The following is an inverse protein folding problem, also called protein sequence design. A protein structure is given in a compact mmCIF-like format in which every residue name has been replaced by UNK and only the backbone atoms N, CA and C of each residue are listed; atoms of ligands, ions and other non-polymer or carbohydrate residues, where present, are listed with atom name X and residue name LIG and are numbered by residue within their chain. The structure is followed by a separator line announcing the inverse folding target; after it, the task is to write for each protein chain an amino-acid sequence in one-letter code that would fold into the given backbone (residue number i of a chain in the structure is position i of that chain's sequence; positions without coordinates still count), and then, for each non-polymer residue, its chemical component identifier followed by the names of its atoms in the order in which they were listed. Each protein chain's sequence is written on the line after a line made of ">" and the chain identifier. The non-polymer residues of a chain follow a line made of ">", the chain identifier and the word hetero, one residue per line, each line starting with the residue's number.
data_IF_753773904246
#
_entry.id   IF_753773904246
#
_cell.length_a   1.000
_cell.length_b   1.000
_cell.length_c   1.000
_cell.angle_alpha   90.00
_cell.angle_beta   90.00
_cell.angle_gamma   90.00
#
_symmetry.space_group_name_H-M   'P 1'
#
loop_
_entity.id
_entity.type
_entity.pdbx_description
1 polymer ?
#
# COMPACT_ATOMS: atom_id res chain seq x y z
N UNK A 1 10.47 -81.22 -24.62
CA UNK A 1 9.53 -82.37 -23.59
C UNK A 1 9.01 -80.91 -22.55
N UNK A 2 8.47 -80.85 -22.71
CA UNK A 2 7.13 -81.10 -21.82
C UNK A 2 7.06 -80.71 -20.23
N UNK A 3 6.29 -79.97 -20.10
CA UNK A 3 4.44 -79.67 -19.67
C UNK A 3 4.53 -78.33 -18.87
N UNK A 4 3.76 -77.94 -19.28
CA UNK A 4 2.36 -76.83 -19.37
C UNK A 4 1.73 -77.70 -17.31
N UNK A 5 1.41 -76.67 -16.93
CA UNK A 5 0.46 -77.02 -15.59
C UNK A 5 -0.15 -75.51 -15.39
N UNK A 6 -1.58 -75.47 -15.59
CA UNK A 6 -2.48 -74.49 -15.34
C UNK A 6 -3.54 -74.97 -13.76
N UNK A 7 -3.60 -74.08 -13.02
CA UNK A 7 -4.56 -74.49 -12.28
C UNK A 7 -4.89 -72.82 -11.36
N UNK A 8 -6.04 -71.82 -11.46
CA UNK A 8 -7.09 -71.67 -10.80
C UNK A 8 -6.72 -70.50 -9.68
N UNK A 9 -7.15 -69.53 -9.89
CA UNK A 9 -8.51 -69.04 -9.73
C UNK A 9 -8.99 -68.86 -7.63
N UNK A 10 -8.59 -67.88 -7.38
CA UNK A 10 -9.73 -67.40 -6.31
C UNK A 10 -9.96 -65.54 -6.48
N UNK A 11 -10.65 -65.76 -6.37
CA UNK A 11 -11.56 -64.39 -6.33
C UNK A 11 -11.63 -64.05 -4.77
N UNK A 12 -10.88 -62.68 -4.55
CA UNK A 12 -11.12 -62.18 -3.44
C UNK A 12 -11.58 -60.66 -3.62
N UNK A 13 -12.93 -60.91 -2.79
CA UNK A 13 -13.39 -59.31 -2.58
C UNK A 13 -12.64 -58.35 -1.84
N UNK A 14 -12.41 -57.33 -2.50
CA UNK A 14 -11.34 -56.25 -1.79
C UNK A 14 -11.64 -54.74 -1.81
N UNK A 15 -12.94 -54.49 -1.11
CA UNK A 15 -13.29 -52.98 -0.41
C UNK A 15 -12.37 -51.96 -1.40
N UNK A 16 -13.71 -50.92 -2.27
CA UNK A 16 -13.16 -49.77 -2.42
C UNK A 16 -12.53 -48.98 -1.61
N UNK A 17 -11.51 -49.21 -0.80
CA UNK A 17 -11.52 -47.58 -0.22
C UNK A 17 -11.08 -46.46 -0.88
N UNK A 18 -12.16 -45.87 -1.36
CA UNK A 18 -12.12 -44.38 -2.13
C UNK A 18 -11.27 -44.14 -0.80
N UNK A 19 -10.62 -43.86 -0.58
CA UNK A 19 -9.44 -42.47 -0.02
C UNK A 19 -9.35 -41.06 -0.65
N UNK A 20 -11.24 -40.40 -0.11
CA UNK A 20 -11.06 -39.30 0.22
C UNK A 20 -9.68 -38.57 0.34
N UNK A 21 -8.95 -38.72 0.03
CA UNK A 21 -8.02 -37.75 0.15
C UNK A 21 -7.76 -36.79 0.09
N UNK A 22 -8.53 -35.46 0.24
CA UNK A 22 -8.77 -34.18 0.14
C UNK A 22 -7.25 -33.99 1.17
N UNK A 23 -6.40 -33.89 0.71
CA UNK A 23 -5.43 -33.44 1.56
C UNK A 23 -4.89 -32.20 0.40
N UNK A 24 -6.23 -31.08 0.89
CA UNK A 24 -5.23 -30.16 0.26
C UNK A 24 -3.78 -29.57 0.43
N UNK A 25 -3.52 -30.09 -1.03
CA UNK A 25 -1.91 -29.88 -1.03
C UNK A 25 -1.60 -28.33 -0.94
N UNK A 26 -0.38 -27.88 0.29
CA UNK A 26 0.25 -26.63 0.25
C UNK A 26 0.64 -26.18 -1.33
N UNK A 27 -0.62 -25.67 -2.14
CA UNK A 27 -0.46 -25.46 -3.25
C UNK A 27 -0.59 -24.25 -4.17
N UNK A 28 0.30 -24.19 -4.73
CA UNK A 28 0.35 -23.61 -5.86
C UNK A 28 0.28 -21.95 -5.99
N UNK A 29 1.37 -21.23 -5.05
CA UNK A 29 1.57 -20.31 -5.14
C UNK A 29 2.59 -19.69 -6.79
N UNK A 30 2.30 -19.18 -7.33
CA UNK A 30 3.24 -19.28 -8.89
C UNK A 30 4.39 -19.11 -8.49
N UNK A 31 5.17 -19.73 -9.15
CA UNK A 31 6.74 -19.36 -8.78
C UNK A 31 7.18 -18.09 -9.38
N UNK A 32 8.09 -16.75 -8.66
CA UNK A 32 8.11 -15.60 -9.41
C UNK A 32 8.76 -15.66 -11.05
N UNK A 33 8.33 -15.29 -11.49
CA UNK A 33 8.81 -14.97 -12.64
C UNK A 33 10.75 -14.74 -12.85
N UNK A 34 11.14 -14.91 -14.12
CA UNK A 34 12.76 -14.06 -13.69
C UNK A 34 13.04 -12.96 -13.86
N UNK A 35 11.89 -12.21 -14.50
CA UNK A 35 11.72 -10.58 -14.53
C UNK A 35 11.40 -10.06 -12.86
N UNK A 36 10.41 -10.88 -12.27
CA UNK A 36 10.01 -10.70 -10.42
C UNK A 36 11.18 -10.97 -10.25
N UNK A 37 12.33 -11.90 -10.08
CA UNK A 37 13.31 -12.13 -9.29
C UNK A 37 14.19 -11.19 -9.74
N UNK A 38 14.45 -10.75 -10.65
CA UNK A 38 15.76 -9.77 -11.38
C UNK A 38 15.13 -8.55 -10.17
N UNK A 39 13.78 -7.90 -10.14
CA UNK A 39 13.20 -6.61 -9.59
C UNK A 39 13.61 -6.99 -8.66
N UNK A 40 13.62 -7.74 -7.61
CA UNK A 40 13.64 -8.08 -6.09
C UNK A 40 14.98 -7.93 -5.77
N UNK A 41 15.88 -8.71 -6.35
CA UNK A 41 17.29 -8.37 -6.59
C UNK A 41 18.15 -7.15 -6.31
N UNK A 42 17.53 -6.75 -7.50
CA UNK A 42 17.65 -5.00 -7.67
C UNK A 42 17.32 -3.92 -6.72
N UNK A 43 16.45 -4.68 -5.93
CA UNK A 43 15.80 -3.76 -4.72
C UNK A 43 16.42 -4.14 -3.66
N UNK A 44 16.94 -5.31 -3.14
CA UNK A 44 18.20 -5.75 -2.22
C UNK A 44 19.31 -4.84 -1.86
N UNK A 45 19.83 -5.11 -3.93
CA UNK A 45 21.09 -4.64 -3.79
C UNK A 45 20.82 -2.66 -3.31
N UNK A 46 19.90 -2.10 -3.65
CA UNK A 46 19.68 -0.45 -3.64
C UNK A 46 19.61 -0.56 -1.51
N UNK A 47 19.99 -2.22 -0.98
CA UNK A 47 19.39 -2.15 0.52
C UNK A 47 17.33 -2.24 0.74
N UNK A 48 17.13 -2.05 -0.22
CA UNK A 48 15.63 -2.78 0.31
C UNK A 48 15.19 -3.87 0.79
N UNK A 49 14.35 -4.27 1.27
CA UNK A 49 13.98 -5.36 1.70
C UNK A 49 12.42 -5.87 0.91
N UNK A 50 12.84 -7.10 0.67
CA UNK A 50 10.99 -7.54 -0.03
C UNK A 50 11.09 -8.84 0.43
N UNK A 51 9.94 -8.70 1.52
CA UNK A 51 9.17 -10.15 1.76
C UNK A 51 8.01 -10.55 1.24
N UNK A 52 7.37 -11.32 1.21
CA UNK A 52 5.93 -12.08 0.96
C UNK A 52 5.30 -11.77 2.07
N UNK A 53 3.78 -11.04 1.98
CA UNK A 53 3.10 -11.02 2.95
C UNK A 53 3.01 -11.94 4.29
N UNK A 54 2.34 -13.42 3.35
CA UNK A 54 2.53 -14.59 4.16
C UNK A 54 3.01 -15.78 3.56
N UNK A 55 2.88 -16.60 4.51
CA UNK A 55 3.94 -18.37 3.26
C UNK A 55 3.40 -18.74 2.34
N UNK A 56 1.97 -18.31 2.24
CA UNK A 56 0.64 -18.60 1.14
C UNK A 56 0.53 -17.48 -0.04
N UNK A 57 1.13 -16.47 0.72
CA UNK A 57 0.67 -15.52 0.05
C UNK A 57 1.79 -15.29 -0.92
N UNK A 58 1.77 -14.94 -2.31
CA UNK A 58 2.07 -14.86 -3.30
C UNK A 58 2.74 -12.71 -3.28
N UNK A 59 2.34 -11.71 -2.42
CA UNK A 59 1.70 -10.61 -2.78
C UNK A 59 2.99 -10.21 -2.05
N UNK A 60 3.38 -9.00 -2.36
CA UNK A 60 5.23 -8.51 -1.76
C UNK A 60 5.11 -7.31 -0.78
N UNK A 61 5.91 -7.30 0.16
CA UNK A 61 5.96 -6.22 0.58
C UNK A 61 7.60 -5.84 0.22
N UNK A 62 7.64 -4.66 0.29
CA UNK A 62 8.59 -3.88 -0.21
C UNK A 62 9.16 -2.54 0.44
N UNK A 63 10.11 -2.54 1.38
CA UNK A 63 10.50 -1.79 2.26
C UNK A 63 12.21 -1.12 2.40
N UNK A 64 12.07 0.24 1.76
CA UNK A 64 13.23 1.11 1.81
C UNK A 64 13.30 2.31 3.01
N UNK A 65 12.87 2.36 3.69
CA UNK A 65 12.80 2.80 4.91
C UNK A 65 14.01 2.62 5.43
N UNK A 66 14.10 1.28 5.89
CA UNK A 66 15.62 0.82 6.75
C UNK A 66 16.75 0.87 5.95
N UNK A 67 17.02 1.09 4.48
CA UNK A 67 17.77 1.27 3.85
C UNK A 67 18.74 2.24 4.23
N UNK A 68 20.22 2.17 4.59
CA UNK A 68 21.30 2.55 4.55
C UNK A 68 21.82 3.55 3.18
N UNK A 69 21.91 4.76 2.90
CA UNK A 69 22.04 5.81 2.01
C UNK A 69 20.51 6.59 1.12
N UNK A 70 21.12 7.76 0.63
CA UNK A 70 20.41 8.27 -0.54
C UNK A 70 19.42 7.28 -1.16
N UNK A 71 18.19 6.95 -0.54
CA UNK A 71 16.85 6.60 -1.98
C UNK A 71 16.12 7.63 -2.74
N UNK A 72 16.29 7.73 -3.76
CA UNK A 72 16.30 8.44 -4.68
C UNK A 72 14.86 7.88 -5.55
N UNK A 73 14.42 8.42 -6.65
CA UNK A 73 12.92 8.12 -7.35
C UNK A 73 13.81 6.73 -8.61
N UNK A 74 14.74 6.87 -8.54
CA UNK A 74 15.72 5.72 -9.56
C UNK A 74 15.23 3.91 -8.73
N UNK A 75 15.33 4.32 -7.28
CA UNK A 75 15.03 3.60 -7.15
C UNK A 75 13.48 2.80 -6.85
N UNK A 76 13.03 3.00 -7.02
CA UNK A 76 11.16 2.67 -7.41
C UNK A 76 11.31 2.45 -8.86
N UNK A 77 12.37 2.44 -9.83
CA UNK A 77 12.51 1.49 -11.35
C UNK A 77 11.54 -0.12 -11.71
N UNK A 78 12.32 -0.56 -10.66
CA UNK A 78 12.03 -1.99 -10.44
C UNK A 78 10.90 -2.51 -10.14
N UNK A 79 10.01 -1.49 -9.32
CA UNK A 79 8.95 -2.41 -8.71
C UNK A 79 7.81 -2.23 -10.15
N UNK A 80 8.23 -1.57 -11.41
CA UNK A 80 7.14 -2.33 -12.44
C UNK A 80 7.09 -3.14 -13.04
N UNK A 81 7.85 -3.79 -12.44
CA UNK A 81 8.55 -5.39 -12.98
C UNK A 81 7.66 -6.16 -11.56
N UNK A 82 7.10 -5.81 -10.41
CA UNK A 82 6.33 -6.14 -9.73
C UNK A 82 4.93 -5.82 -9.55
N UNK A 83 4.18 -6.97 -10.25
CA UNK A 83 2.57 -6.76 -10.31
C UNK A 83 2.03 -7.34 -9.35
N UNK A 84 2.95 -7.99 -8.46
CA UNK A 84 2.07 -8.64 -6.79
C UNK A 84 2.56 -7.28 -5.75
N UNK A 85 3.34 -7.05 -5.90
CA UNK A 85 3.62 -5.52 -4.86
C UNK A 85 2.38 -5.05 -4.15
N UNK A 86 1.93 -5.42 -3.07
CA UNK A 86 0.65 -5.27 -2.07
C UNK A 86 1.32 -4.08 -1.13
N UNK A 87 2.45 -4.18 -0.40
CA UNK A 87 2.46 -2.99 0.23
C UNK A 87 4.25 -2.18 -0.22
N UNK A 88 3.94 -1.51 -0.02
CA UNK A 88 5.33 -0.53 -0.18
C UNK A 88 5.43 0.63 0.74
N UNK A 89 6.99 0.63 1.60
CA UNK A 89 7.21 1.81 2.61
C UNK A 89 8.57 2.71 2.27
N UNK A 90 8.25 3.75 1.67
CA UNK A 90 9.73 4.56 1.50
C UNK A 90 9.67 5.96 2.03
N UNK A 91 9.36 5.33 3.90
CA UNK A 91 9.11 7.00 4.48
C UNK A 91 10.37 7.31 4.71
N UNK A 92 10.43 8.36 4.54
CA UNK A 92 11.63 9.20 4.80
C UNK A 92 12.65 9.53 3.97
N UNK A 93 12.72 8.92 2.82
CA UNK A 93 13.30 8.39 1.79
C UNK A 93 13.22 10.04 0.44
N UNK A 94 14.11 10.28 -0.03
CA UNK A 94 14.24 11.59 -1.06
C UNK A 94 13.38 10.84 -2.32
N UNK A 95 11.99 10.46 -2.24
CA UNK A 95 11.46 10.29 -3.09
C UNK A 95 10.52 11.82 -3.70
N UNK A 96 10.37 11.65 -5.16
CA UNK A 96 9.38 13.17 -5.52
C UNK A 96 8.17 12.36 -6.30
N UNK A 97 7.49 12.80 -6.71
CA UNK A 97 6.59 12.76 -7.74
C UNK A 97 7.15 11.83 -8.79
N UNK A 98 8.24 11.88 -9.65
CA UNK A 98 8.25 11.65 -10.54
C UNK A 98 8.70 9.97 -10.28
N UNK A 99 8.68 9.21 -8.80
CA UNK A 99 9.30 8.02 -8.48
C UNK A 99 7.85 7.49 -8.24
N UNK A 100 6.75 8.16 -8.15
CA UNK A 100 5.44 7.53 -7.79
C UNK A 100 5.46 7.24 -9.62
N UNK A 101 5.69 7.62 -10.65
CA UNK A 101 5.54 7.27 -11.99
C UNK A 101 5.36 5.79 -12.45
N UNK A 102 6.34 5.11 -11.55
CA UNK A 102 6.44 3.31 -11.53
C UNK A 102 5.66 2.93 -10.81
N UNK A 103 4.82 3.35 -9.92
CA UNK A 103 3.70 2.57 -9.25
C UNK A 103 2.35 2.72 -9.90
N UNK A 104 2.00 3.39 -11.30
CA UNK A 104 0.84 3.59 -12.17
C UNK A 104 0.44 2.59 -12.38
N UNK A 105 1.19 1.19 -12.55
CA UNK A 105 0.22 -0.26 -13.14
C UNK A 105 0.56 -1.42 -11.54
N UNK A 106 0.86 -0.39 -10.85
CA UNK A 106 0.72 -1.43 -9.34
C UNK A 106 -0.48 -1.93 -8.83
N UNK A 107 -1.28 -2.57 -9.60
CA UNK A 107 -3.11 -2.82 -9.21
C UNK A 107 -2.82 -3.46 -8.25
N UNK A 108 -2.13 -4.61 -7.71
CA UNK A 108 -1.93 -4.95 -6.54
C UNK A 108 -1.85 -4.37 -5.16
N UNK A 109 -1.56 -2.82 -4.57
CA UNK A 109 -0.89 -2.63 -3.71
C UNK A 109 -2.10 -2.00 -3.25
N UNK A 110 -2.00 -2.57 -1.94
CA UNK A 110 -3.45 -2.19 -0.88
C UNK A 110 -2.23 -1.13 0.35
N UNK A 111 -1.02 -1.17 0.50
CA UNK A 111 -0.49 -0.08 1.65
C UNK A 111 0.48 0.54 0.96
N UNK A 112 0.84 1.70 1.33
CA UNK A 112 1.29 3.08 0.79
C UNK A 112 1.92 3.70 1.73
N UNK A 113 3.32 3.72 2.20
CA UNK A 113 3.69 4.70 2.84
C UNK A 113 4.65 5.63 2.27
N UNK A 114 4.41 7.20 2.48
CA UNK A 114 4.98 8.04 1.28
C UNK A 114 5.36 9.09 2.94
N UNK A 115 5.71 8.99 4.27
CA UNK A 115 5.77 9.46 5.21
C UNK A 115 7.04 10.58 4.92
N UNK A 116 7.00 11.67 5.12
CA UNK A 116 8.06 12.36 4.86
C UNK A 116 8.83 12.67 3.64
N UNK A 117 8.56 12.39 2.58
CA UNK A 117 8.88 12.44 1.37
C UNK A 117 8.30 13.60 0.71
N UNK A 118 9.51 14.05 -0.77
CA UNK A 118 9.08 15.32 -1.48
C UNK A 118 8.30 14.99 -2.18
N UNK A 119 7.01 14.36 -1.77
CA UNK A 119 5.71 14.47 -2.81
C UNK A 119 4.92 15.27 -2.93
N UNK A 120 3.99 16.11 -3.86
CA UNK A 120 3.15 17.12 -3.97
C UNK A 120 1.81 16.42 -4.40
N UNK A 121 0.86 17.20 -5.17
CA UNK A 121 -0.14 17.18 -5.29
C UNK A 121 -0.40 15.87 -7.27
N UNK A 122 0.90 16.36 -7.92
CA UNK A 122 0.85 15.88 -8.87
C UNK A 122 1.70 14.48 -8.46
N UNK A 123 2.45 13.60 -7.60
CA UNK A 123 2.54 12.79 -7.38
C UNK A 123 1.07 11.70 -7.03
N UNK A 124 0.30 11.96 -6.59
CA UNK A 124 -0.42 11.68 -6.04
C UNK A 124 -2.04 11.44 -7.57
N UNK A 125 -1.57 12.24 -8.54
CA UNK A 125 -2.13 12.01 -9.88
C UNK A 125 -1.82 10.58 -10.57
N UNK A 126 -0.60 9.91 -10.18
CA UNK A 126 -0.42 8.34 -10.44
C UNK A 126 -0.75 7.64 -9.44
N UNK A 127 -1.50 8.00 -8.78
CA UNK A 127 -2.13 7.04 -7.91
C UNK A 127 -3.97 7.13 -7.93
N UNK A 128 -4.54 7.39 -8.86
CA UNK A 128 -5.75 7.31 -9.05
C UNK A 128 -5.62 6.07 -10.51
N UNK A 129 -5.22 5.11 -10.59
CA UNK A 129 -5.35 3.78 -11.17
C UNK A 129 -5.23 2.64 -9.90
N UNK A 130 -4.74 2.84 -8.68
CA UNK A 130 -4.87 1.98 -7.57
C UNK A 130 -5.78 1.77 -6.78
N UNK A 131 -6.32 1.00 -7.48
CA UNK A 131 -7.87 0.42 -6.86
C UNK A 131 -8.06 -0.49 -5.73
N UNK A 132 -6.99 -0.98 -5.57
CA UNK A 132 -6.93 -1.60 -4.17
C UNK A 132 -6.48 -1.34 -3.05
N UNK A 133 -6.25 0.14 -3.11
CA UNK A 133 -5.19 0.84 -2.10
C UNK A 133 -6.15 1.52 -0.92
N UNK A 134 -6.18 0.48 0.03
CA UNK A 134 -6.70 0.93 1.30
C UNK A 134 -5.81 1.85 2.28
N UNK A 135 -4.61 1.55 2.49
CA UNK A 135 -4.05 2.58 3.25
C UNK A 135 -3.37 3.18 2.52
N UNK A 136 -3.06 4.59 3.21
CA UNK A 136 -2.33 5.98 2.19
C UNK A 136 -1.55 6.60 3.60
N UNK A 137 -0.26 7.00 3.62
CA UNK A 137 0.47 8.16 4.60
C UNK A 137 1.16 8.80 3.80
N UNK A 138 0.56 9.87 4.25
CA UNK A 138 1.26 11.33 3.93
C UNK A 138 1.68 12.27 4.88
N UNK A 139 2.00 11.88 5.61
CA UNK A 139 2.66 12.64 7.25
C UNK A 139 3.60 13.68 6.37
N UNK A 140 3.85 14.58 6.44
CA UNK A 140 4.88 15.65 6.25
C UNK A 140 5.10 15.53 5.03
N UNK A 141 4.36 15.58 3.97
CA UNK A 141 4.08 16.10 2.55
C UNK A 141 3.59 16.79 2.06
N UNK A 142 3.91 17.96 0.76
CA UNK A 142 3.79 19.19 0.57
C UNK A 142 2.19 18.65 -0.26
N UNK A 143 1.67 18.19 0.00
CA UNK A 143 -0.08 17.56 -0.51
C UNK A 143 -0.79 18.62 0.21
N UNK A 144 -1.72 18.86 -1.38
CA UNK A 144 -3.18 20.06 -0.87
C UNK A 144 -4.03 19.60 -1.10
N UNK A 145 -5.36 20.46 -0.72
CA UNK A 145 -6.82 19.63 -1.18
C UNK A 145 -6.82 19.15 -3.26
N UNK A 146 -6.34 19.80 -3.74
CA UNK A 146 -6.02 20.10 -5.15
C UNK A 146 -5.64 18.49 -5.38
N UNK A 147 -4.63 17.78 -4.47
CA UNK A 147 -3.74 16.28 -4.70
C UNK A 147 -4.87 15.20 -4.32
N UNK A 148 -6.08 15.77 -2.65
CA UNK A 148 -6.92 14.89 -2.67
C UNK A 148 -8.10 14.47 -3.29
N UNK A 149 -8.16 15.20 -4.37
CA UNK A 149 -9.69 15.25 -5.52
C UNK A 149 -8.51 14.18 -6.43
N UNK A 150 -7.44 13.34 -6.24
CA UNK A 150 -7.31 12.26 -7.03
C UNK A 150 -7.25 11.27 -6.57
N UNK A 151 -7.97 11.23 -4.97
CA UNK A 151 -8.07 9.92 -4.19
C UNK A 151 -9.17 9.73 -4.06
N UNK A 152 -10.28 10.74 -4.83
CA UNK A 152 -11.67 10.59 -4.65
C UNK A 152 -12.58 9.36 -5.38
N UNK A 153 -11.38 8.78 -6.46
CA UNK A 153 -11.99 7.72 -7.01
C UNK A 153 -11.93 5.93 -6.73
N UNK A 154 -10.77 6.46 -5.32
CA UNK A 154 -9.96 5.38 -4.72
C UNK A 154 -11.36 4.28 -3.64
N UNK A 155 -12.37 4.08 -3.95
CA UNK A 155 -13.41 3.42 -3.15
C UNK A 155 -13.27 2.48 -2.06
N UNK A 156 -11.96 1.94 -2.15
CA UNK A 156 -11.69 0.87 -1.61
C UNK A 156 -10.25 1.48 -0.08
N UNK A 157 -10.49 2.59 0.05
CA UNK A 157 -9.00 3.00 0.27
C UNK A 157 -9.69 3.67 1.83
N UNK A 158 -9.39 2.96 3.14
CA UNK A 158 -9.94 2.89 4.02
C UNK A 158 -9.33 4.20 5.66
N UNK A 159 -8.00 4.06 5.27
CA UNK A 159 -7.51 5.16 6.27
C UNK A 159 -6.49 6.38 5.46
N UNK A 160 -6.86 7.30 5.33
CA UNK A 160 -5.81 8.44 4.98
C UNK A 160 -4.96 8.82 6.39
N UNK A 161 -3.27 9.26 6.16
CA UNK A 161 -2.96 10.12 6.98
C UNK A 161 -2.37 11.02 6.14
N UNK A 162 -2.80 12.37 7.22
CA UNK A 162 -2.35 14.01 6.62
C UNK A 162 -1.89 14.91 7.46
N UNK A 163 -1.96 14.18 8.55
CA UNK A 163 -0.90 15.49 9.16
C UNK A 163 0.67 16.14 8.98
N UNK A 164 0.60 16.98 9.38
CA UNK A 164 1.54 18.11 8.23
C UNK A 164 1.64 18.01 7.05
N UNK A 165 0.47 18.10 6.85
CA UNK A 165 0.36 18.22 4.93
C UNK A 165 -0.63 19.63 4.96
N UNK A 166 -0.74 20.55 4.09
CA UNK A 166 -1.26 21.90 3.89
C UNK A 166 -3.08 21.87 3.45
N UNK A 167 -3.03 20.38 3.47
CA UNK A 167 -4.76 20.39 3.52
C UNK A 167 -5.56 20.63 4.51
N UNK A 168 -6.73 21.53 3.86
CA UNK A 168 -7.91 22.50 4.67
C UNK A 168 -8.93 21.43 5.27
N UNK A 169 -10.01 21.84 6.16
CA UNK A 169 -10.93 20.95 6.37
C UNK A 169 -11.91 20.81 4.86
N UNK A 170 -11.81 21.85 4.22
CA UNK A 170 -12.81 21.28 2.78
C UNK A 170 -12.08 20.56 2.19
N UNK A 171 -11.11 20.66 1.68
CA UNK A 171 -10.11 19.43 1.22
C UNK A 171 -10.46 17.66 1.92
N UNK A 172 -10.75 17.68 3.16
CA UNK A 172 -11.29 16.64 3.69
C UNK A 172 -12.62 16.29 4.07
N UNK A 173 -13.36 17.24 4.18
CA UNK A 173 -14.75 17.13 3.44
C UNK A 173 -15.30 16.71 2.05
N UNK A 174 -14.67 17.04 1.30
CA UNK A 174 -14.73 16.95 0.01
C UNK A 174 -14.17 15.48 -0.17
N UNK A 175 -13.36 14.99 -0.20
CA UNK A 175 -12.84 13.24 0.16
C UNK A 175 -13.94 12.08 0.71
N UNK A 176 -14.00 12.81 1.89
CA UNK A 176 -15.41 12.24 3.01
C UNK A 176 -16.69 12.36 2.04
N UNK A 177 -17.33 13.05 1.30
CA UNK A 177 -18.33 12.91 0.51
C UNK A 177 -18.12 12.07 -0.68
N UNK A 178 -16.68 11.82 -1.17
CA UNK A 178 -16.44 11.25 -2.35
C UNK A 178 -16.28 9.62 -1.51
N UNK A 179 -15.60 9.46 -1.05
CA UNK A 179 -15.52 8.66 0.47
C UNK A 179 -15.45 8.34 1.76
N UNK A 180 -17.16 7.84 1.56
CA UNK A 180 -17.90 7.94 2.79
C UNK A 180 -17.22 7.30 4.16
N UNK A 181 -16.80 5.98 3.67
CA UNK A 181 -16.38 4.98 5.44
C UNK A 181 -14.93 5.33 5.06
N UNK A 182 -14.04 6.48 4.24
CA UNK A 182 -12.69 6.53 4.43
C UNK A 182 -12.70 7.50 6.24
N UNK A 183 -11.00 6.77 7.06
CA UNK A 183 -10.83 7.04 7.48
C UNK A 183 -10.17 8.29 7.60
N UNK A 184 -9.92 9.61 8.02
CA UNK A 184 -8.69 10.32 7.83
C UNK A 184 -8.61 11.13 9.21
N UNK A 185 -7.30 10.92 9.64
CA UNK A 185 -6.34 11.55 10.43
C UNK A 185 -5.55 12.42 10.37
N UNK A 186 -5.86 13.36 10.40
CA UNK A 186 -4.76 14.81 10.62
C UNK A 186 -4.06 15.07 11.77
N UNK A 187 -3.87 13.93 12.78
CA UNK A 187 -3.45 14.28 13.99
C UNK A 187 -4.07 15.35 15.37
N UNK A 188 -3.70 15.27 16.21
CA UNK A 188 -4.17 16.40 17.02
C UNK A 188 -3.94 17.30 16.74
N UNK A 189 -4.57 18.42 15.47
CA UNK A 189 -4.43 19.85 15.86
C UNK A 189 -4.30 20.91 17.28
N UNK A 190 -3.28 21.58 17.08
CA UNK A 190 -3.13 22.45 18.35
C UNK A 190 -4.00 23.31 18.94
N UNK A 191 -4.83 23.57 19.88
CA UNK A 191 -5.59 24.03 19.81
C UNK A 191 -5.50 25.56 18.45
N UNK A 192 -6.64 25.76 18.02
CA UNK A 192 -6.30 27.48 17.26
C UNK A 192 -6.17 28.52 17.91
N UNK A 193 -5.34 29.11 18.31
CA UNK A 193 -4.90 30.24 19.18
C UNK A 193 -6.25 31.52 18.93
N UNK A 194 -7.04 31.18 20.08
CA UNK A 194 -8.23 31.46 20.62
C UNK A 194 -7.88 33.24 19.85
N UNK A 195 -9.30 33.51 18.94
CA UNK A 195 -9.18 34.61 18.15
C UNK A 195 -9.74 35.70 19.07
N UNK A 196 -8.20 36.31 19.39
CA UNK A 196 -8.49 37.66 20.88
C UNK A 196 -9.77 38.38 19.94
N UNK A 197 -10.93 38.49 20.26
CA UNK A 197 -11.88 39.38 20.29
C UNK A 197 -11.37 40.37 20.74
N UNK A 198 -11.70 41.63 19.89
CA UNK A 198 -10.65 42.92 20.22
C UNK A 198 -11.91 43.71 21.50
N UNK A 199 -11.25 43.73 22.61
CA UNK A 199 -11.23 44.17 23.70
C UNK A 199 -12.14 45.57 23.42
N UNK A 200 -13.54 45.41 23.37
CA UNK A 200 -14.45 46.51 23.98
C UNK A 200 -13.46 47.81 24.37
N UNK A 201 -13.31 48.44 23.92
CA UNK A 201 -12.86 49.99 24.65
C UNK A 201 -13.76 50.63 25.54
N UNK A 202 -14.00 50.12 26.93
CA UNK A 202 -14.19 50.76 27.64
C UNK A 202 -14.63 52.38 27.53
N UNK A 203 -15.79 53.40 27.38
CA UNK A 203 -16.06 54.43 27.43
C UNK A 203 -15.39 55.03 28.89
N UNK A 204 -14.34 55.87 28.03
CA UNK A 204 -14.06 56.95 29.09
C UNK A 204 -14.82 58.03 29.81
N UNK A 205 -14.89 57.27 31.04
CA UNK A 205 -15.84 58.25 32.11
C UNK A 205 -15.33 59.84 32.05
N UNK A 206 -15.99 60.64 31.72
CA UNK A 206 -15.34 61.81 32.33
C UNK A 206 -15.62 62.42 33.20
N UNK A 207 -14.79 62.64 34.09
CA UNK A 207 -14.76 62.81 35.77
C UNK A 207 -14.88 64.74 35.39
N UNK A 208 -15.99 65.07 35.95
CA UNK A 208 -16.94 66.24 36.35
C UNK A 208 -15.34 67.42 36.59
#
# INVERSE_FOLDING_TARGET
>A
MTRLVALTGLMTCGLLWSACSGVATAQDKPAPTDAEKAAMAEVRKLGGQVMELAQNDARLDVAYHLADGKIEDAALTPLKNLPKLAQLNVRGKDITDAGLVHLKDAKALVRLHLERTKITDAGLEQLKGLENLEYLNLYGTAVTDAGLKHLEGLKKLKKVYLWQTTVTDAGVAALKAAVPELKIDRGVEPPKPAEVKPEEKKPEEKKP
#
